data_IF_007548037905
#
_entry.id   IF_007548037905
#
_cell.length_a   1.000
_cell.length_b   1.000
_cell.length_c   1.000
_cell.angle_alpha   90.00
_cell.angle_beta   90.00
_cell.angle_gamma   90.00
#
_symmetry.space_group_name_H-M   'P 1'
#
loop_
_entity.id
_entity.type
_entity.pdbx_description
1 polymer ?
#
# COMPACT_ATOMS: atom_id res chain seq x y z
N UNK A 1 -38.41 -18.46 6.10
CA UNK A 1 -38.89 -19.56 6.84
C UNK A 1 -39.45 -18.89 8.34
N UNK A 2 -39.97 -19.78 8.73
CA UNK A 2 -40.81 -19.37 10.20
C UNK A 2 -39.61 -19.62 11.04
N UNK A 3 -39.28 -19.25 12.22
CA UNK A 3 -38.08 -19.41 12.86
C UNK A 3 -38.41 -20.50 13.82
N UNK A 4 -39.81 -21.25 13.92
CA UNK A 4 -40.51 -21.45 15.23
C UNK A 4 -40.62 -22.72 14.97
N UNK A 5 -39.77 -23.54 13.91
CA UNK A 5 -39.49 -24.94 13.53
C UNK A 5 -37.93 -25.50 13.87
N UNK A 6 -37.03 -24.81 14.61
CA UNK A 6 -35.78 -25.69 14.85
C UNK A 6 -35.57 -26.08 16.39
N UNK A 7 -35.59 -27.42 16.30
CA UNK A 7 -35.51 -27.91 17.62
C UNK A 7 -33.76 -27.88 18.49
N UNK A 8 -33.46 -27.27 17.95
CA UNK A 8 -32.12 -27.00 18.54
C UNK A 8 -31.99 -26.05 19.97
N UNK A 9 -31.87 -26.58 21.29
CA UNK A 9 -32.16 -26.19 22.44
C UNK A 9 -31.40 -24.34 22.50
N UNK A 10 -30.40 -24.31 22.39
CA UNK A 10 -29.01 -23.24 22.32
C UNK A 10 -29.64 -21.79 21.17
N UNK A 11 -30.88 -21.91 21.12
CA UNK A 11 -30.60 -20.51 19.87
C UNK A 11 -31.80 -19.49 20.55
N UNK A 12 -32.24 -19.63 21.72
CA UNK A 12 -32.97 -18.42 22.63
C UNK A 12 -32.42 -17.48 23.15
N UNK A 13 -31.87 -16.07 22.49
CA UNK A 13 -31.26 -15.08 23.34
C UNK A 13 -29.75 -14.42 22.64
N UNK A 14 -29.68 -14.88 21.22
CA UNK A 14 -28.28 -15.23 21.02
C UNK A 14 -28.55 -13.40 19.65
N UNK A 15 -27.58 -12.66 20.12
CA UNK A 15 -27.98 -11.37 19.21
C UNK A 15 -27.07 -11.68 18.02
N UNK A 16 -27.28 -11.07 16.79
CA UNK A 16 -26.10 -11.08 15.64
C UNK A 16 -24.97 -10.01 15.85
N UNK A 17 -23.73 -10.26 15.47
CA UNK A 17 -23.11 -9.87 15.32
C UNK A 17 -23.36 -8.12 15.15
N UNK A 18 -22.06 -7.17 15.42
CA UNK A 18 -22.49 -6.09 14.67
C UNK A 18 -22.27 -5.72 13.47
N UNK A 19 -21.33 -6.37 12.68
CA UNK A 19 -21.18 -6.61 11.72
C UNK A 19 -21.80 -7.74 10.41
N UNK A 20 -22.95 -7.91 11.14
CA UNK A 20 -23.76 -8.65 10.81
C UNK A 20 -24.88 -7.61 9.01
N UNK A 21 -24.41 -6.78 8.74
CA UNK A 21 -24.99 -6.12 8.03
C UNK A 21 -24.12 -5.53 6.98
N UNK A 22 -23.89 -5.51 5.68
CA UNK A 22 -23.28 -4.59 4.57
C UNK A 22 -22.94 -3.65 5.20
N UNK A 23 -24.17 -2.90 5.25
CA UNK A 23 -24.42 -1.45 5.36
C UNK A 23 -24.39 -1.01 7.14
N UNK A 24 -23.87 -1.98 7.85
CA UNK A 24 -23.58 -1.80 9.44
C UNK A 24 -21.80 -2.38 9.42
N UNK A 25 -21.45 -2.11 8.13
CA UNK A 25 -19.71 -2.79 8.19
C UNK A 25 -18.68 -1.87 9.14
N UNK A 26 -17.86 -3.02 9.75
CA UNK A 26 -17.18 -3.00 10.58
C UNK A 26 -15.33 -2.23 10.12
N UNK A 27 -15.17 -0.95 10.02
CA UNK A 27 -14.18 -0.30 9.83
C UNK A 27 -12.47 -0.87 10.42
N UNK A 28 -12.04 -1.43 8.96
CA UNK A 28 -10.46 -1.91 9.94
C UNK A 28 -9.30 -1.42 8.79
N UNK A 29 -8.28 -1.16 9.90
CA UNK A 29 -7.55 -0.73 9.27
C UNK A 29 -6.42 -1.93 9.14
N UNK A 30 -4.66 -2.30 8.40
CA UNK A 30 -4.38 -3.09 8.51
C UNK A 30 -3.87 -3.88 10.28
N UNK A 31 -4.39 -5.42 10.45
CA UNK A 31 -4.14 -5.91 11.44
C UNK A 31 -4.73 -7.21 11.20
N UNK A 32 -5.38 -7.64 12.69
CA UNK A 32 -6.13 -8.95 12.74
C UNK A 32 -7.83 -8.90 13.46
N UNK A 33 -8.58 -9.21 12.92
CA UNK A 33 -9.90 -9.07 13.24
C UNK A 33 -10.70 -10.68 13.94
N UNK A 34 -10.90 -10.96 15.30
CA UNK A 34 -11.83 -11.78 15.56
C UNK A 34 -13.20 -11.62 14.95
N UNK A 35 -14.24 -12.47 14.31
CA UNK A 35 -14.65 -12.48 13.89
C UNK A 35 -16.15 -13.80 14.68
N UNK A 36 -17.12 -13.50 14.58
CA UNK A 36 -18.13 -14.43 14.70
C UNK A 36 -19.18 -14.83 13.87
N UNK A 37 -19.85 -15.84 13.20
CA UNK A 37 -20.45 -16.46 12.13
C UNK A 37 -21.75 -16.70 13.33
N UNK A 38 -21.60 -17.26 14.44
CA UNK A 38 -23.02 -17.63 14.91
C UNK A 38 -24.13 -15.94 15.33
N UNK A 39 -25.13 -16.71 14.78
CA UNK A 39 -26.67 -15.94 14.87
C UNK A 39 -26.48 -14.35 14.00
N UNK A 40 -25.55 -14.94 13.05
CA UNK A 40 -25.39 -13.60 11.83
C UNK A 40 -26.55 -14.46 10.56
N UNK A 41 -27.03 -12.99 9.71
CA UNK A 41 -28.00 -13.31 8.86
C UNK A 41 -27.43 -13.71 7.85
N UNK A 42 -27.76 -14.62 7.03
CA UNK A 42 -27.31 -14.77 5.20
C UNK A 42 -27.66 -13.95 4.25
N UNK A 43 -27.01 -12.57 4.15
CA UNK A 43 -28.07 -11.38 3.57
C UNK A 43 -26.93 -11.03 2.44
N UNK A 44 -25.13 -11.49 2.17
CA UNK A 44 -24.48 -11.37 1.28
C UNK A 44 -24.60 -12.82 -0.08
N UNK A 45 -24.13 -12.58 -0.84
CA UNK A 45 -23.89 -13.07 -2.22
C UNK A 45 -22.22 -13.05 -2.82
N UNK A 46 -21.95 -13.93 -3.31
CA UNK A 46 -21.10 -13.85 -3.92
C UNK A 46 -20.87 -14.88 -5.37
N UNK A 47 -19.52 -14.88 -6.02
CA UNK A 47 -19.66 -15.69 -7.49
C UNK A 47 -18.89 -17.17 -6.57
N UNK A 48 -18.25 -17.20 -5.47
CA UNK A 48 -17.61 -18.30 -4.82
C UNK A 48 -18.76 -19.15 -4.13
N UNK A 49 -18.53 -20.53 -4.40
CA UNK A 49 -20.05 -20.88 -3.54
C UNK A 49 -19.68 -20.84 -2.16
N UNK A 50 -20.98 -19.97 -1.39
CA UNK A 50 -21.36 -20.12 -0.22
C UNK A 50 -22.31 -19.51 0.07
N UNK A 51 -23.60 -19.12 -1.10
CA UNK A 51 -24.57 -17.92 -1.04
C UNK A 51 -25.69 -18.52 -0.04
N UNK A 52 -26.22 -17.93 0.88
CA UNK A 52 -27.15 -18.38 1.96
C UNK A 52 -26.75 -19.11 2.70
N UNK A 53 -25.23 -18.94 3.00
CA UNK A 53 -24.76 -19.07 4.63
C UNK A 53 -24.49 -17.86 5.22
N UNK A 54 -24.50 -17.71 6.69
CA UNK A 54 -24.25 -16.86 7.64
C UNK A 54 -22.82 -15.85 7.67
N UNK A 55 -23.25 -15.02 7.23
CA UNK A 55 -21.60 -13.81 7.02
C UNK A 55 -21.48 -12.84 7.80
N UNK A 56 -20.78 -12.31 7.71
CA UNK A 56 -19.94 -10.44 8.50
C UNK A 56 -19.37 -9.43 7.19
N UNK A 57 -19.04 -8.68 7.53
CA UNK A 57 -18.36 -7.71 6.82
C UNK A 57 -17.88 -6.54 7.53
N UNK A 58 -16.79 -6.01 6.78
CA UNK A 58 -15.61 -5.35 7.73
C UNK A 58 -15.28 -4.27 6.14
N UNK A 59 -15.15 -2.98 6.23
CA UNK A 59 -15.29 -2.50 5.36
C UNK A 59 -13.44 -1.69 5.38
N UNK A 60 -12.56 -1.52 4.43
CA UNK A 60 -11.64 -0.98 4.45
C UNK A 60 -11.87 0.25 3.45
N UNK A 61 -10.80 1.24 3.90
CA UNK A 61 -10.40 2.81 2.91
C UNK A 61 -8.76 2.15 2.27
N UNK A 62 -8.89 2.49 1.27
CA UNK A 62 -7.26 2.39 0.38
C UNK A 62 -6.78 3.45 1.30
N UNK A 63 -5.90 3.57 2.06
CA UNK A 63 -5.17 5.09 2.12
C UNK A 63 -4.05 5.92 0.78
N UNK A 64 -3.76 5.24 -0.10
CA UNK A 64 -3.20 5.18 -1.27
C UNK A 64 -2.85 3.94 -1.92
N UNK A 65 -2.57 4.17 -3.29
CA UNK A 65 -2.45 3.22 -4.52
C UNK A 65 -1.56 2.40 -4.10
N UNK A 66 -2.01 0.83 -4.04
CA UNK A 66 -1.77 -0.49 -3.53
C UNK A 66 -2.22 -2.08 -3.38
N UNK A 67 -1.77 -2.97 -2.87
CA UNK A 67 -2.33 -4.36 -3.00
C UNK A 67 -2.71 -4.32 -1.82
N UNK A 68 -4.09 -4.21 -1.66
CA UNK A 68 -4.89 -4.88 -0.55
C UNK A 68 -4.65 -6.81 -0.56
N UNK A 69 -4.03 -6.91 1.06
CA UNK A 69 -4.12 -8.48 1.10
C UNK A 69 -5.04 -8.76 1.90
N UNK A 70 -6.33 -10.12 1.76
CA UNK A 70 -6.92 -9.93 3.44
C UNK A 70 -7.20 -11.86 3.11
N UNK A 71 -6.78 -12.57 4.39
CA UNK A 71 -6.95 -13.53 4.51
C UNK A 71 -7.75 -14.28 6.06
N UNK A 72 -8.27 -14.90 5.85
CA UNK A 72 -8.44 -15.47 7.34
C UNK A 72 -7.89 -16.83 7.79
N UNK A 73 -6.32 -16.99 7.78
CA UNK A 73 -5.45 -17.74 8.13
C UNK A 73 -5.43 -18.03 9.62
N UNK A 74 -5.45 -19.06 9.93
CA UNK A 74 -5.77 -19.19 11.36
C UNK A 74 -6.78 -19.21 12.77
N UNK A 75 -8.22 -19.54 11.44
CA UNK A 75 -9.33 -19.67 11.62
C UNK A 75 -9.20 -21.16 12.13
N UNK A 76 -8.86 -21.32 13.66
CA UNK A 76 -8.85 -22.48 14.71
C UNK A 76 -7.89 -23.64 14.46
N UNK A 77 -6.64 -23.04 14.30
CA UNK A 77 -5.26 -24.21 14.32
C UNK A 77 -4.73 -24.77 15.89
N UNK A 78 -5.63 -25.31 16.32
CA UNK A 78 -5.70 -26.73 17.66
C UNK A 78 -4.69 -27.87 17.14
N UNK A 79 -3.77 -26.98 17.17
CA UNK A 79 -2.28 -28.53 16.93
C UNK A 79 -2.36 -29.04 15.49
N UNK A 80 -2.56 -28.37 14.76
CA UNK A 80 -2.25 -28.73 13.09
C UNK A 80 -3.34 -29.51 12.75
N UNK A 81 -4.76 -29.67 12.97
CA UNK A 81 -6.05 -30.27 12.72
C UNK A 81 -6.79 -29.05 12.34
N UNK A 82 -7.52 -28.56 11.05
CA UNK A 82 -8.04 -27.64 11.29
C UNK A 82 -9.39 -28.24 11.07
N UNK A 83 -9.71 -28.10 12.82
CA UNK A 83 -11.49 -28.22 12.82
C UNK A 83 -12.06 -26.84 12.89
N UNK A 84 -11.67 -26.25 12.29
CA UNK A 84 -12.52 -24.50 12.03
C UNK A 84 -13.61 -24.57 11.33
N UNK A 85 -14.13 -22.97 11.09
CA UNK A 85 -15.22 -22.69 10.03
C UNK A 85 -14.04 -22.85 8.78
N UNK A 86 -14.59 -23.67 7.74
CA UNK A 86 -14.38 -23.45 6.20
C UNK A 86 -14.87 -21.91 6.04
N UNK A 87 -13.94 -21.18 5.63
CA UNK A 87 -14.24 -19.56 5.33
C UNK A 87 -14.11 -19.76 3.89
N UNK A 88 -15.23 -18.38 3.46
CA UNK A 88 -15.19 -18.26 1.91
C UNK A 88 -15.27 -16.69 2.08
N UNK A 89 -14.35 -16.15 1.59
CA UNK A 89 -13.94 -14.98 1.35
C UNK A 89 -14.45 -14.49 0.05
N UNK A 90 -15.08 -12.45 0.09
CA UNK A 90 -15.45 -12.05 -0.60
C UNK A 90 -15.19 -10.71 -0.74
N UNK A 91 -14.74 -9.75 -1.78
CA UNK A 91 -14.46 -8.68 -1.91
C UNK A 91 -15.10 -7.83 -2.70
N UNK A 92 -15.95 -6.78 -2.32
CA UNK A 92 -16.73 -5.28 -2.85
C UNK A 92 -16.45 -4.38 -3.22
N UNK A 93 -17.06 -3.38 -4.17
CA UNK A 93 -17.18 -2.00 -4.13
C UNK A 93 -17.60 -1.19 -2.75
N UNK A 94 -17.30 -0.04 -2.59
CA UNK A 94 -17.94 0.34 -1.25
C UNK A 94 -19.32 0.51 -1.12
N UNK A 95 -20.30 0.52 -2.56
CA UNK A 95 -21.67 0.78 -2.40
C UNK A 95 -21.96 -1.22 -2.29
N UNK A 96 -21.19 -2.29 -2.23
CA UNK A 96 -21.48 -4.01 -2.01
C UNK A 96 -22.28 -4.12 -3.27
N UNK A 97 -22.24 -3.62 -4.53
CA UNK A 97 -23.05 -3.81 -5.86
C UNK A 97 -21.99 -4.70 -6.77
N UNK A 98 -20.77 -4.41 -6.64
CA UNK A 98 -19.67 -5.34 -7.56
C UNK A 98 -18.96 -5.98 -6.75
N UNK A 99 -18.58 -7.31 -7.10
CA UNK A 99 -17.76 -8.21 -6.47
C UNK A 99 -16.31 -7.66 -7.12
N UNK A 100 -15.15 -7.91 -6.10
CA UNK A 100 -13.84 -7.14 -7.10
C UNK A 100 -13.27 -8.56 -6.57
N UNK A 101 -13.47 -9.42 -5.78
CA UNK A 101 -12.87 -10.65 -5.71
C UNK A 101 -13.41 -11.71 -5.15
N UNK A 102 -13.32 -13.15 -5.52
CA UNK A 102 -13.43 -14.01 -4.17
C UNK A 102 -12.46 -15.09 -4.41
N UNK A 103 -12.31 -15.82 -2.79
CA UNK A 103 -12.19 -17.09 -2.74
C UNK A 103 -12.67 -17.90 -1.32
N UNK A 104 -12.81 -19.54 -1.74
CA UNK A 104 -13.03 -19.98 -0.58
C UNK A 104 -11.43 -21.18 -0.15
N UNK A 105 -10.58 -21.17 -0.94
CA UNK A 105 -9.39 -21.52 -0.51
C UNK A 105 -8.41 -21.12 -0.88
N UNK A 106 -7.56 -20.55 0.28
CA UNK A 106 -6.09 -20.22 0.36
C UNK A 106 -4.95 -21.29 -0.60
N UNK A 107 -4.13 -20.82 -1.82
CA UNK A 107 -3.17 -21.46 -2.58
C UNK A 107 -2.23 -21.91 -1.10
N UNK A 108 -1.35 -23.17 -1.77
CA UNK A 108 -0.64 -23.83 -1.16
C UNK A 108 0.74 -23.14 -1.11
N UNK A 109 1.63 -22.93 -0.10
CA UNK A 109 3.22 -21.93 -0.27
C UNK A 109 2.83 -20.47 0.02
N UNK A 110 4.23 -20.39 0.81
CA UNK A 110 4.53 -18.92 0.82
C UNK A 110 4.37 -17.79 -0.27
N UNK A 111 3.52 -16.31 0.45
CA UNK A 111 3.12 -16.36 1.73
C UNK A 111 1.48 -16.58 1.92
N UNK A 112 1.05 -17.65 1.44
CA UNK A 112 -0.80 -17.78 1.81
C UNK A 112 -0.78 -19.16 3.04
N UNK A 113 -1.41 -18.79 3.84
CA UNK A 113 -1.74 -19.83 4.94
C UNK A 113 -0.49 -21.26 5.40
N UNK A 114 0.25 -20.79 5.51
CA UNK A 114 1.66 -21.87 5.57
C UNK A 114 1.46 -23.04 6.67
N UNK A 115 0.67 -22.98 7.37
CA UNK A 115 0.56 -24.02 8.51
C UNK A 115 -0.05 -25.32 8.73
N UNK A 116 -0.73 -25.83 7.58
CA UNK A 116 -1.41 -26.93 7.99
C UNK A 116 -0.98 -27.99 6.49
N UNK A 117 -0.82 -29.50 6.83
CA UNK A 117 -1.00 -30.41 6.03
C UNK A 117 -2.55 -31.01 6.02
N UNK A 118 -3.29 -30.52 5.35
CA UNK A 118 -4.78 -31.42 5.42
C UNK A 118 -6.23 -30.92 5.55
N UNK A 119 -6.24 -29.45 5.34
CA UNK A 119 -7.44 -29.05 4.48
C UNK A 119 -7.36 -27.65 4.28
N UNK A 120 -7.89 -27.38 3.00
CA UNK A 120 -7.78 -26.07 2.64
C UNK A 120 -9.47 -25.48 3.09
N UNK A 121 -9.06 -24.44 4.22
CA UNK A 121 -10.21 -23.93 4.97
C UNK A 121 -10.11 -22.28 5.13
N UNK A 122 -9.01 -22.26 5.15
CA UNK A 122 -8.61 -20.57 4.99
C UNK A 122 -9.13 -19.91 3.58
N UNK A 123 -9.62 -19.02 3.52
CA UNK A 123 -9.78 -17.89 2.21
C UNK A 123 -8.27 -16.82 2.17
N UNK A 124 -7.91 -16.70 0.74
CA UNK A 124 -7.47 -15.39 0.51
C UNK A 124 -7.85 -14.65 -0.75
N UNK A 125 -7.72 -13.29 -0.87
CA UNK A 125 -8.21 -12.56 -1.74
C UNK A 125 -7.09 -11.78 -2.04
N UNK A 126 -6.26 -10.94 -3.06
CA UNK A 126 -5.54 -9.85 -3.17
C UNK A 126 -6.33 -9.04 -3.91
N UNK A 127 -6.04 -8.04 -4.02
CA UNK A 127 -6.67 -6.61 -4.56
C UNK A 127 -6.40 -5.21 -4.83
N UNK A 128 -5.63 -5.26 -6.04
CA UNK A 128 -4.88 -3.84 -6.45
C UNK A 128 -5.99 -2.64 -6.44
N UNK A 129 -6.01 -1.95 -5.33
CA UNK A 129 -6.61 -0.50 -4.96
C UNK A 129 -6.23 0.43 -5.43
N UNK A 130 -6.98 1.98 -5.42
CA UNK A 130 -6.19 3.12 -5.35
C UNK A 130 -6.67 3.69 -3.86
N UNK A 131 -5.57 5.05 -4.00
CA UNK A 131 -6.30 6.43 -4.14
C UNK A 131 -8.04 6.47 -3.05
N UNK A 132 -8.28 6.21 -2.35
CA UNK A 132 -9.34 6.41 -1.14
C UNK A 132 -10.83 5.68 -1.53
N UNK A 133 -10.16 4.04 -2.13
CA UNK A 133 -10.97 3.06 -2.96
C UNK A 133 -11.24 2.35 -1.59
N UNK A 134 -12.54 2.51 -1.40
CA UNK A 134 -13.60 1.55 -0.37
C UNK A 134 -13.56 0.20 -1.05
N UNK A 135 -13.56 -0.71 0.03
CA UNK A 135 -13.60 -2.27 -0.33
C UNK A 135 -14.61 -2.65 0.75
N UNK A 136 -15.60 -3.11 0.50
CA UNK A 136 -16.37 -4.23 1.27
C UNK A 136 -15.77 -5.46 1.58
N UNK A 137 -15.59 -5.98 2.58
CA UNK A 137 -14.77 -7.29 2.90
C UNK A 137 -15.67 -8.04 3.66
N UNK A 138 -16.41 -9.28 2.66
CA UNK A 138 -17.24 -9.79 3.64
C UNK A 138 -16.99 -11.55 3.47
N UNK A 139 -16.95 -12.26 4.92
CA UNK A 139 -16.77 -13.29 5.28
C UNK A 139 -17.71 -14.25 5.49
N UNK A 140 -18.14 -15.51 5.24
CA UNK A 140 -18.86 -16.24 5.04
C UNK A 140 -18.08 -17.95 5.27
N UNK A 141 -18.75 -18.34 5.56
CA UNK A 141 -18.81 -20.30 5.70
C UNK A 141 -19.01 -20.82 4.24
N UNK A 142 -18.37 -22.26 4.66
CA UNK A 142 -18.94 -23.25 3.44
C UNK A 142 -19.83 -23.89 3.87
N UNK A 143 -20.81 -24.37 3.36
CA UNK A 143 -22.27 -25.31 3.28
C UNK A 143 -21.52 -26.62 4.10
N UNK A 144 -22.58 -26.74 5.56
CA UNK A 144 -22.57 -27.86 6.55
C UNK A 144 -21.22 -27.58 7.15
N UNK A 145 -20.29 -26.30 7.16
CA UNK A 145 -19.26 -26.31 8.45
C UNK A 145 -20.57 -26.08 9.74
N UNK A 146 -19.36 -26.28 10.87
CA UNK A 146 -20.03 -25.50 12.07
C UNK A 146 -19.48 -23.88 11.90
N UNK A 147 -20.56 -22.91 12.28
CA UNK A 147 -20.07 -21.94 12.40
C UNK A 147 -19.91 -21.47 14.14
N UNK A 148 -18.53 -20.92 13.88
CA UNK A 148 -17.28 -20.65 14.81
C UNK A 148 -16.97 -19.20 14.91
N UNK A 149 -15.71 -19.00 15.93
CA UNK A 149 -15.05 -18.01 15.68
C UNK A 149 -13.79 -17.52 14.06
N UNK A 150 -14.14 -16.72 13.58
CA UNK A 150 -12.73 -16.61 12.83
C UNK A 150 -11.54 -15.66 12.80
N UNK A 151 -10.82 -15.40 12.35
CA UNK A 151 -10.03 -14.50 12.10
C UNK A 151 -9.73 -14.15 11.08
N UNK A 152 -9.98 -12.84 10.25
CA UNK A 152 -9.53 -11.56 9.31
C UNK A 152 -8.33 -10.67 9.64
N UNK A 153 -7.24 -11.67 8.89
CA UNK A 153 -6.26 -10.91 8.35
C UNK A 153 -6.01 -9.36 7.75
N UNK A 154 -5.83 -8.37 7.72
CA UNK A 154 -5.83 -7.17 6.35
C UNK A 154 -4.97 -6.84 6.49
N UNK A 155 -3.59 -6.88 5.70
CA UNK A 155 -2.74 -6.62 5.19
C UNK A 155 -3.10 -5.87 3.42
N UNK A 156 -1.98 -4.12 3.64
CA UNK A 156 -1.95 -3.52 2.83
C UNK A 156 -0.15 -3.18 2.23
N UNK A 157 0.01 -3.73 1.03
CA UNK A 157 1.18 -3.16 0.44
C UNK A 157 0.96 -2.20 0.10
N UNK A 158 1.89 -0.47 -0.37
CA UNK A 158 1.86 0.60 -0.88
C UNK A 158 2.32 0.28 -2.43
N UNK A 159 1.76 0.54 -2.83
CA UNK A 159 2.64 0.41 -4.97
C UNK A 159 3.98 1.78 -3.83
N UNK A 160 4.88 1.35 -5.01
CA UNK A 160 6.29 1.70 -4.62
C UNK A 160 5.90 3.56 -5.02
N UNK A 161 5.68 4.66 -3.87
CA UNK A 161 5.41 5.71 -4.60
C UNK A 161 6.87 5.94 -6.24
N UNK A 162 5.94 6.74 -7.07
CA UNK A 162 7.13 7.18 -8.42
C UNK A 162 8.40 7.49 -8.10
N UNK A 163 9.17 6.97 -8.37
CA UNK A 163 10.36 7.38 -8.23
C UNK A 163 11.44 7.01 -10.37
N UNK A 164 11.42 8.31 -11.05
CA UNK A 164 10.95 8.19 -12.67
C UNK A 164 13.17 8.04 -12.40
N UNK A 165 13.90 8.79 -11.55
CA UNK A 165 15.38 8.28 -11.69
C UNK A 165 16.12 6.99 -11.07
N UNK A 166 15.33 6.33 -10.13
CA UNK A 166 15.75 5.32 -9.31
C UNK A 166 16.85 5.45 -8.36
N UNK A 167 16.42 6.99 -8.01
CA UNK A 167 17.50 7.23 -6.66
C UNK A 167 17.34 6.66 -5.62
N UNK A 168 15.81 6.52 -4.99
CA UNK A 168 15.22 6.07 -3.77
C UNK A 168 14.74 7.02 -3.10
N UNK A 169 14.61 8.32 -3.34
CA UNK A 169 13.51 9.37 -3.21
C UNK A 169 12.28 9.81 -4.30
N UNK A 170 11.33 9.39 -3.50
CA UNK A 170 10.41 9.79 -4.40
C UNK A 170 10.10 10.71 -5.50
N UNK A 171 9.70 11.08 -6.61
CA UNK A 171 9.50 11.92 -7.44
C UNK A 171 8.43 13.19 -6.86
N UNK A 172 7.80 12.85 -5.60
CA UNK A 172 6.81 13.76 -4.33
C UNK A 172 7.31 14.66 -3.48
N UNK A 173 8.73 13.96 -3.53
CA UNK A 173 9.93 14.44 -2.49
C UNK A 173 11.44 14.73 -3.27
N UNK A 174 11.38 14.80 -4.65
CA UNK A 174 12.52 14.55 -5.17
C UNK A 174 13.32 16.30 -6.00
N UNK A 175 14.10 17.07 -5.37
CA UNK A 175 14.24 17.89 -6.22
C UNK A 175 15.29 18.09 -7.13
N UNK A 176 15.48 16.70 -7.84
CA UNK A 176 15.73 16.70 -8.91
C UNK A 176 15.10 15.57 -9.61
N UNK A 177 13.93 15.33 -9.87
CA UNK A 177 12.80 13.90 -10.16
C UNK A 177 13.46 13.56 -11.84
N UNK A 178 14.16 13.87 -12.55
CA UNK A 178 14.78 12.79 -13.63
C UNK A 178 16.37 13.07 -13.34
N UNK A 179 17.20 13.02 -12.47
CA UNK A 179 18.72 13.22 -12.10
C UNK A 179 18.99 12.41 -10.91
N UNK A 180 19.08 11.41 -10.64
CA UNK A 180 19.50 10.23 -9.38
C UNK A 180 20.72 11.80 -8.68
N UNK A 181 19.99 11.82 -7.35
CA UNK A 181 20.61 12.87 -6.48
C UNK A 181 20.18 12.44 -4.94
N UNK A 182 20.33 10.67 -4.48
CA UNK A 182 19.70 10.83 -3.28
C UNK A 182 20.63 11.42 -1.51
N UNK A 183 21.23 11.97 -2.25
CA UNK A 183 21.47 13.59 -1.30
C UNK A 183 20.71 14.45 -0.65
N UNK A 184 20.24 14.91 -1.62
CA UNK A 184 18.67 16.11 -1.99
C UNK A 184 19.68 17.71 -1.91
N UNK A 185 20.85 17.59 -2.08
CA UNK A 185 21.30 18.74 -1.37
C UNK A 185 20.75 19.90 -2.16
N UNK A 186 20.47 20.85 -1.70
CA UNK A 186 19.74 21.76 -2.12
C UNK A 186 20.16 23.90 -1.45
N UNK A 187 21.88 24.05 -1.76
CA UNK A 187 22.81 24.55 -1.10
C UNK A 187 21.54 25.90 -1.22
N UNK A 188 21.47 26.34 -1.71
CA UNK A 188 20.84 27.93 -2.26
C UNK A 188 19.50 27.63 -1.91
N UNK A 189 18.56 27.10 -1.49
CA UNK A 189 17.24 26.97 -0.81
C UNK A 189 15.90 27.12 -1.99
N UNK A 190 15.91 27.11 -2.97
CA UNK A 190 15.30 27.22 -4.11
C UNK A 190 14.13 26.45 -4.45
N UNK A 191 14.26 24.78 -3.89
CA UNK A 191 13.81 23.93 -4.00
C UNK A 191 14.18 22.62 -5.66
N UNK A 192 15.32 23.25 -6.02
CA UNK A 192 16.27 22.54 -6.73
C UNK A 192 17.39 21.91 -6.60
N UNK A 193 17.30 20.95 -7.03
CA UNK A 193 19.09 19.97 -6.47
C UNK A 193 20.20 20.72 -7.23
N UNK A 194 21.14 20.89 -6.13
CA UNK A 194 22.54 21.12 -6.80
C UNK A 194 22.97 20.15 -8.09
N UNK A 195 22.00 18.82 -7.66
CA UNK A 195 23.08 18.17 -8.99
C UNK A 195 22.24 18.20 -10.60
N UNK A 196 20.94 19.01 -10.65
CA UNK A 196 20.36 19.20 -11.49
C UNK A 196 19.97 20.66 -11.86
N UNK A 197 20.87 21.96 -11.30
CA UNK A 197 21.04 23.16 -10.62
C UNK A 197 22.03 23.63 -11.20
N UNK A 198 22.09 24.29 -12.22
CA UNK A 198 23.73 25.09 -12.45
C UNK A 198 23.52 26.37 -12.67
N UNK A 199 22.18 27.11 -12.10
CA UNK A 199 22.01 28.93 -11.83
C UNK A 199 22.80 29.22 -10.72
N UNK A 200 23.81 29.63 -10.83
CA UNK A 200 24.25 29.47 -9.13
C UNK A 200 24.44 31.10 -9.13
N UNK A 201 23.33 32.03 -10.08
CA UNK A 201 22.94 32.81 -9.13
C UNK A 201 21.30 33.36 -9.43
N UNK A 202 20.68 32.09 -9.31
CA UNK A 202 19.12 32.07 -9.36
C UNK A 202 18.56 33.04 -10.07
N UNK A 203 18.76 33.52 -10.97
CA UNK A 203 18.54 33.83 -12.99
C UNK A 203 17.52 33.49 -13.56
N UNK A 204 17.24 32.20 -13.44
CA UNK A 204 16.45 31.40 -14.40
C UNK A 204 17.19 30.56 -15.51
N UNK A 205 18.06 30.81 -15.52
CA UNK A 205 19.17 29.81 -16.60
C UNK A 205 20.81 29.90 -16.40
N UNK A 206 20.86 28.63 -16.79
CA UNK A 206 22.67 28.19 -16.62
C UNK A 206 23.76 28.62 -17.55
N UNK A 207 24.00 30.08 -17.47
CA UNK A 207 25.02 30.33 -18.53
C UNK A 207 26.31 31.34 -18.19
N UNK A 208 26.87 31.85 -18.53
CA UNK A 208 28.41 31.62 -18.59
C UNK A 208 28.47 33.31 -17.52
N UNK A 209 27.59 33.42 -16.91
CA UNK A 209 27.78 34.31 -15.85
C UNK A 209 27.61 33.37 -14.43
N UNK A 210 27.22 32.18 -14.76
CA UNK A 210 27.12 31.30 -13.96
C UNK A 210 28.50 30.45 -13.48
N UNK A 211 28.84 30.45 -14.96
CA UNK A 211 30.55 29.67 -15.48
C UNK A 211 31.70 30.74 -14.75
N UNK A 212 31.26 32.20 -14.62
CA UNK A 212 32.09 32.80 -13.40
C UNK A 212 32.08 32.50 -12.57
N UNK A 213 30.67 32.43 -11.94
CA UNK A 213 30.77 32.12 -10.40
C UNK A 213 31.12 30.66 -10.47
N UNK A 214 30.89 30.07 -10.51
CA UNK A 214 31.53 28.22 -10.48
C UNK A 214 33.01 28.35 -10.83
N UNK A 215 33.71 28.91 -11.24
CA UNK A 215 35.72 29.17 -11.72
C UNK A 215 35.82 29.93 -10.18
N UNK A 216 35.32 30.89 -9.73
CA UNK A 216 35.33 31.18 -8.55
C UNK A 216 35.88 30.26 -7.19
N UNK A 217 34.73 28.93 -7.51
CA UNK A 217 34.78 28.26 -6.28
C UNK A 217 35.38 26.59 -6.76
N UNK A 218 35.99 27.16 -7.97
CA UNK A 218 37.29 25.70 -8.14
C UNK A 218 38.20 25.56 -7.02
N UNK A 219 38.04 24.44 -6.59
CA UNK A 219 39.11 24.04 -4.97
C UNK A 219 38.81 24.49 -3.85
N UNK A 220 37.63 24.83 -3.78
CA UNK A 220 37.28 25.19 -2.01
C UNK A 220 36.06 24.51 -1.62
N UNK A 221 36.39 23.83 -0.38
CA UNK A 221 35.53 23.15 0.22
C UNK A 221 34.43 24.00 0.35
N UNK A 222 32.79 22.30 0.19
CA UNK A 222 31.86 22.49 0.99
C UNK A 222 31.06 21.78 2.31
N UNK A 223 31.30 22.01 2.79
CA UNK A 223 31.18 21.55 4.60
C UNK A 223 30.78 22.34 5.68
N UNK A 224 29.63 21.77 6.46
CA UNK A 224 29.24 22.69 7.43
C UNK A 224 30.00 23.53 8.28
N UNK A 225 29.73 24.28 8.30
CA UNK A 225 28.34 25.25 8.04
C UNK A 225 28.59 25.83 6.64
N UNK A 226 29.53 26.02 6.07
CA UNK A 226 29.28 26.67 4.69
C UNK A 226 29.63 25.65 3.23
N UNK A 227 28.54 25.52 3.11
CA UNK A 227 28.31 24.87 1.91
C UNK A 227 28.38 25.81 0.60
N UNK A 228 28.81 24.93 -0.40
CA UNK A 228 28.89 25.80 -1.69
C UNK A 228 28.01 25.30 -2.74
N UNK A 229 27.29 26.29 -3.26
CA UNK A 229 26.30 25.69 -4.13
C UNK A 229 27.29 25.36 -5.77
N UNK A 230 27.84 25.84 -5.98
CA UNK A 230 29.13 24.85 -6.91
C UNK A 230 29.57 23.55 -6.88
N UNK A 231 29.41 22.88 -5.20
CA UNK A 231 29.68 21.60 -5.24
C UNK A 231 27.90 20.83 -6.27
N UNK A 232 28.26 20.59 -6.79
CA UNK A 232 26.70 19.99 -7.56
C UNK A 232 26.64 18.40 -7.20
N UNK A 233 27.81 17.63 -7.07
CA UNK A 233 27.53 16.48 -6.66
C UNK A 233 27.61 16.17 -5.21
N UNK A 234 27.43 17.24 -4.36
CA UNK A 234 27.68 17.21 -2.94
C UNK A 234 28.86 16.41 -2.33
N UNK A 235 30.06 16.11 -2.93
CA UNK A 235 31.01 15.10 -2.42
C UNK A 235 32.03 15.98 -1.44
N UNK A 236 31.74 17.32 -1.10
CA UNK A 236 32.20 18.60 -0.24
C UNK A 236 33.61 19.24 -0.79
N UNK A 237 33.79 19.01 -1.85
CA UNK A 237 34.69 20.17 -2.44
C UNK A 237 33.98 20.11 -4.48
N UNK A 238 34.62 21.65 -4.07
CA UNK A 238 34.07 21.89 -5.65
C UNK A 238 35.37 21.99 -6.55
N UNK A 239 35.09 20.80 -7.35
CA UNK A 239 36.19 20.22 -8.48
C UNK A 239 35.69 19.77 -9.69
N UNK A 240 36.95 18.89 -10.69
CA UNK A 240 36.27 18.77 -12.17
C UNK A 240 35.00 17.75 -12.27
N UNK A 241 34.97 16.89 -11.04
CA UNK A 241 33.42 16.59 -11.30
C UNK A 241 31.58 17.30 -11.36
N UNK A 242 32.09 18.60 -10.55
CA UNK A 242 31.44 19.53 -10.62
C UNK A 242 31.07 20.30 -11.74
N UNK A 243 32.41 20.55 -12.53
CA UNK A 243 32.65 21.42 -13.61
C UNK A 243 31.84 19.97 -14.52
N UNK A 244 31.87 19.26 -14.54
CA UNK A 244 31.25 17.60 -15.75
C UNK A 244 29.90 17.75 -15.76
N UNK A 245 29.22 18.25 -14.31
CA UNK A 245 27.77 18.16 -14.25
C UNK A 245 27.55 19.83 -14.59
N UNK A 246 28.22 21.14 -14.26
CA UNK A 246 27.90 21.83 -14.39
C UNK A 246 27.86 22.70 -16.27
N UNK A 247 28.38 21.59 -16.49
CA UNK A 247 28.73 21.70 -18.06
C UNK A 247 27.91 21.35 -18.87
N UNK A 248 27.16 20.22 -18.17
CA UNK A 248 25.73 19.31 -19.17
C UNK A 248 24.49 20.07 -18.80
N UNK A 249 24.58 21.05 -17.74
CA UNK A 249 23.66 22.11 -17.36
C UNK A 249 23.57 23.76 -18.07
N UNK A 250 24.88 23.46 -18.77
CA UNK A 250 24.94 25.04 -19.95
C UNK A 250 23.74 25.27 -20.56
N UNK A 251 22.64 26.13 -20.61
CA UNK A 251 21.91 26.81 -21.51
C UNK A 251 20.29 25.79 -20.87
N UNK A 252 20.39 25.42 -20.00
CA UNK A 252 18.91 24.87 -19.25
C UNK A 252 18.85 25.55 -17.76
N UNK A 253 17.10 25.33 -17.76
CA UNK A 253 16.88 26.21 -16.61
C UNK A 253 17.40 25.45 -15.31
N UNK A 254 17.03 25.75 -14.13
CA UNK A 254 16.81 25.00 -13.04
C UNK A 254 16.42 23.57 -12.68
N UNK A 255 16.67 22.59 -12.29
CA UNK A 255 15.71 21.41 -11.99
C UNK A 255 15.67 20.51 -13.25
N UNK A 256 14.51 19.68 -13.04
CA UNK A 256 14.50 18.52 -13.94
C UNK A 256 13.43 19.12 -15.38
N UNK A 257 13.58 20.78 -15.76
CA UNK A 257 13.62 21.18 -16.91
C UNK A 257 14.66 21.46 -17.69
N UNK A 258 15.55 20.23 -17.64
CA UNK A 258 16.83 20.01 -19.01
C UNK A 258 15.58 19.13 -19.98
N UNK A 259 15.12 19.51 -21.04
CA UNK A 259 14.85 18.58 -21.95
C UNK A 259 16.39 18.82 -22.66
N UNK A 260 16.93 18.04 -23.25
CA UNK A 260 17.43 17.95 -24.34
C UNK A 260 17.17 16.45 -24.93
N UNK A 261 17.23 16.20 -26.03
CA UNK A 261 17.37 16.69 -27.73
C UNK A 261 17.01 17.96 -28.07
#
# INVERSE_FOLDING_TARGET
MDPSNDSDPDWQGVVAPANDDRNQSFGVDQGQYPGVLTAATADGTSSCPANGQPDIWYQFTAPMAGVLQVDTCGTNDLGGVDAGTDTVLSLHSGDGLTELGCNDDSPFGFPVCAATSGDRRDSYVELPVVQDQEVLIRVTRWAGTPTKNILLNVAFEPDSAPDSDEDGVPDSSDNCTLVANPSQCDYDGDGFGNHCDGDLNNNTFTNSQDFVLFRAQLGQPSVDPTYNQADLNCNGFVNSQDFVLFRGLLGSPPGPSAPIP
#
